data_IF_020386579061
#
_entry.id   IF_020386579061
#
_cell.length_a   1.000
_cell.length_b   1.000
_cell.length_c   1.000
_cell.angle_alpha   90.00
_cell.angle_beta   90.00
_cell.angle_gamma   90.00
#
_symmetry.space_group_name_H-M   'P 1'
#
loop_
_entity.id
_entity.type
_entity.pdbx_description
1 polymer ?
#
# COMPACT_ATOMS: atom_id res chain seq x y z
N UNK A 1 0.80 -5.96 29.65
CA UNK A 1 0.88 -4.87 27.95
C UNK A 1 2.49 -5.86 27.62
N UNK A 2 2.10 -6.46 26.46
CA UNK A 2 4.03 -7.46 26.02
C UNK A 2 4.58 -6.24 25.31
N UNK A 3 5.31 -6.20 25.45
CA UNK A 3 6.74 -5.05 24.86
C UNK A 3 6.98 -6.00 23.67
N UNK A 4 6.42 -5.45 22.56
CA UNK A 4 6.95 -5.93 21.52
C UNK A 4 8.29 -5.40 21.18
N UNK A 5 9.73 -6.36 20.33
CA UNK A 5 10.81 -6.13 20.69
C UNK A 5 11.02 -5.11 19.91
N UNK A 6 11.74 -3.79 19.69
CA UNK A 6 11.77 -2.58 19.01
C UNK A 6 12.13 -2.41 17.37
N UNK A 7 12.61 -4.12 17.23
CA UNK A 7 12.66 -4.24 15.92
C UNK A 7 11.65 -5.59 15.12
N UNK A 8 10.57 -5.71 15.58
CA UNK A 8 9.69 -6.83 15.38
C UNK A 8 8.79 -6.13 13.81
N UNK A 9 9.14 -6.87 13.11
CA UNK A 9 8.21 -6.37 11.46
C UNK A 9 6.65 -6.59 12.37
N UNK A 10 5.85 -5.50 12.03
CA UNK A 10 4.40 -5.34 12.31
C UNK A 10 3.90 -5.49 11.44
N UNK A 11 2.74 -6.54 10.90
CA UNK A 11 2.04 -6.67 10.44
C UNK A 11 0.66 -6.69 10.67
N UNK A 12 -0.27 -6.56 10.02
CA UNK A 12 -1.56 -6.61 10.10
C UNK A 12 -2.73 -7.65 9.50
N UNK A 13 -3.25 -7.79 10.23
CA UNK A 13 -4.65 -9.51 9.69
C UNK A 13 -5.44 -8.38 9.01
N UNK A 14 -6.35 -9.23 7.76
CA UNK A 14 -7.42 -8.87 7.21
C UNK A 14 -8.58 -7.81 7.53
N UNK A 15 -9.00 -8.05 9.18
CA UNK A 15 -9.35 -6.69 9.82
C UNK A 15 -8.90 -6.35 10.00
N UNK A 16 -7.90 -6.12 10.49
CA UNK A 16 -6.70 -4.99 10.85
C UNK A 16 -6.62 -3.83 9.45
N UNK A 17 -6.18 -4.69 8.46
CA UNK A 17 -6.77 -3.63 7.18
C UNK A 17 -7.61 -3.07 6.78
N UNK A 18 -9.16 -3.94 7.16
CA UNK A 18 -10.53 -3.40 6.89
C UNK A 18 -10.53 -2.57 7.74
N UNK A 19 -10.50 -2.53 9.00
CA UNK A 19 -10.51 -1.26 9.74
C UNK A 19 -9.56 0.10 9.98
N UNK A 20 -8.19 0.02 9.10
CA UNK A 20 -7.51 0.97 9.41
C UNK A 20 -7.77 1.41 7.91
N UNK A 21 -8.11 1.30 6.88
CA UNK A 21 -8.96 1.59 5.44
C UNK A 21 -10.02 2.41 5.80
N UNK A 22 -11.13 1.87 6.67
CA UNK A 22 -12.45 2.63 7.21
C UNK A 22 -11.77 3.58 7.87
N UNK A 23 -10.81 4.29 9.00
CA UNK A 23 -10.72 4.96 9.56
C UNK A 23 -10.40 6.41 8.33
N UNK A 24 -9.36 5.58 7.04
CA UNK A 24 -8.98 6.56 6.25
C UNK A 24 -9.99 7.22 5.39
N UNK A 25 -10.61 6.32 4.94
CA UNK A 25 -12.20 6.48 4.15
C UNK A 25 -13.13 7.50 4.81
N UNK A 26 -13.01 7.76 6.27
CA UNK A 26 -13.95 8.30 7.01
C UNK A 26 -12.99 9.84 7.04
N UNK A 27 -11.90 9.71 7.50
CA UNK A 27 -11.03 11.01 7.08
C UNK A 27 -10.94 11.31 8.61
N UNK A 28 -10.88 11.08 9.53
CA UNK A 28 -11.06 11.50 10.77
C UNK A 28 -10.02 11.66 11.22
N UNK A 29 -8.49 11.80 10.44
CA UNK A 29 -7.06 11.67 11.01
C UNK A 29 -6.84 13.47 10.52
N UNK A 30 -7.67 14.35 10.15
CA UNK A 30 -7.90 15.41 10.02
C UNK A 30 -8.51 16.74 10.43
N UNK A 31 -9.55 15.83 11.75
CA UNK A 31 -10.09 16.79 13.01
C UNK A 31 -9.29 17.77 13.46
N UNK A 32 -8.47 18.11 13.34
CA UNK A 32 -7.44 18.75 14.65
C UNK A 32 -7.36 20.49 13.59
N UNK A 33 -7.85 20.41 12.17
CA UNK A 33 -7.40 21.56 11.63
C UNK A 33 -9.16 22.48 10.82
N UNK A 34 -9.34 23.08 11.68
CA UNK A 34 -11.05 23.45 10.78
C UNK A 34 -10.02 25.29 10.19
N UNK A 35 -9.86 25.03 8.84
CA UNK A 35 -9.93 26.20 7.82
C UNK A 35 -10.21 25.86 6.54
N UNK A 36 -11.32 26.49 6.05
CA UNK A 36 -11.43 26.79 4.64
C UNK A 36 -10.69 26.36 3.78
N UNK A 37 -9.36 26.63 3.88
CA UNK A 37 -8.13 25.99 2.30
C UNK A 37 -7.97 24.86 2.84
N UNK A 38 -8.15 23.87 4.42
CA UNK A 38 -7.71 22.61 4.49
C UNK A 38 -8.98 21.78 3.80
N UNK A 39 -10.49 22.13 4.30
CA UNK A 39 -11.39 21.70 3.73
C UNK A 39 -11.53 21.15 2.25
N UNK A 40 -10.97 21.70 1.09
CA UNK A 40 -10.64 21.45 0.30
C UNK A 40 -9.56 20.32 -0.36
N UNK A 41 -8.49 20.58 0.28
CA UNK A 41 -7.31 19.89 0.58
C UNK A 41 -8.00 18.50 1.23
N UNK A 42 -8.56 18.14 2.18
CA UNK A 42 -9.19 17.67 2.60
C UNK A 42 -9.90 16.49 2.39
N UNK A 43 -10.64 16.97 1.36
CA UNK A 43 -11.41 16.30 0.07
C UNK A 43 -10.87 15.42 -0.58
N UNK A 44 -9.89 15.96 -0.87
CA UNK A 44 -8.92 15.35 -2.11
C UNK A 44 -7.85 14.39 -1.36
N UNK A 45 -6.93 14.57 0.01
CA UNK A 45 -6.21 13.57 0.33
C UNK A 45 -6.90 12.17 1.12
N UNK A 46 -8.44 12.64 1.20
CA UNK A 46 -9.44 11.58 2.05
C UNK A 46 -9.15 10.69 0.83
N UNK A 47 -9.72 10.80 -0.45
CA UNK A 47 -9.75 9.96 -1.42
C UNK A 47 -8.52 9.45 -2.45
N UNK A 48 -7.19 10.24 -1.79
CA UNK A 48 -6.41 9.94 -2.86
C UNK A 48 -5.35 8.72 -1.48
N UNK A 49 -5.53 9.01 -0.29
CA UNK A 49 -5.02 8.46 0.97
C UNK A 49 -6.13 6.90 0.81
N UNK A 50 -7.29 6.66 0.43
CA UNK A 50 -8.03 5.61 0.67
C UNK A 50 -7.14 4.99 -0.13
N UNK A 51 -7.39 5.13 -2.03
CA UNK A 51 -6.38 4.60 -3.05
C UNK A 51 -5.06 4.27 -2.72
N UNK A 52 -4.06 5.20 -1.65
CA UNK A 52 -3.19 4.84 -2.02
C UNK A 52 -2.64 3.77 -0.79
N UNK A 53 -3.52 3.85 0.02
CA UNK A 53 -3.13 2.87 1.17
C UNK A 53 -3.64 1.35 0.84
N UNK A 54 -5.04 1.44 -0.03
CA UNK A 54 -5.55 0.36 -0.50
C UNK A 54 -4.22 -0.07 -1.49
N UNK A 55 -4.14 0.06 -2.06
CA UNK A 55 -2.84 0.31 -3.31
C UNK A 55 -1.92 -0.30 -2.59
N UNK A 56 -0.71 0.07 -1.69
CA UNK A 56 0.01 -0.53 -0.64
C UNK A 56 -0.13 -1.50 0.01
N UNK A 57 -1.03 -1.89 0.65
CA UNK A 57 -1.75 -3.48 0.48
C UNK A 57 -1.85 -4.05 -0.53
N UNK A 58 -2.22 -3.97 -0.93
CA UNK A 58 -2.81 -5.02 -2.13
C UNK A 58 -1.33 -4.95 -3.60
N UNK A 59 -0.65 -4.12 -3.51
CA UNK A 59 0.63 -4.70 -4.49
C UNK A 59 1.96 -5.02 -3.59
N UNK A 60 2.04 -4.52 -2.32
CA UNK A 60 3.38 -4.49 -2.02
C UNK A 60 4.36 -3.91 -2.36
N UNK A 61 4.03 -2.65 -3.21
CA UNK A 61 5.24 -1.83 -3.37
C UNK A 61 5.90 -0.74 -2.71
N UNK A 62 7.12 -0.54 -2.65
CA UNK A 62 7.66 0.76 -2.07
C UNK A 62 6.69 1.88 -2.46
N UNK A 63 6.63 2.94 -0.67
CA UNK A 63 5.93 4.07 -1.31
C UNK A 63 6.59 5.32 -1.82
N UNK A 64 7.90 5.20 -2.51
CA UNK A 64 8.71 6.07 -3.26
C UNK A 64 8.01 5.27 -4.96
N UNK A 65 8.04 4.15 -4.91
CA UNK A 65 7.25 3.52 -6.41
C UNK A 65 5.94 3.97 -6.53
N UNK A 66 4.84 3.86 -5.61
CA UNK A 66 3.23 4.45 -5.24
C UNK A 66 3.11 5.80 -5.78
N UNK A 67 4.37 6.86 -5.26
CA UNK A 67 4.38 8.00 -5.12
C UNK A 67 4.83 8.24 -6.75
N UNK A 68 5.45 7.58 -7.08
CA UNK A 68 5.78 7.93 -8.76
C UNK A 68 5.16 7.36 -9.85
N UNK A 69 3.73 6.55 -9.37
CA UNK A 69 3.09 5.68 -10.56
C UNK A 69 1.98 6.96 -11.30
N UNK A 70 1.88 6.37 -12.70
CA UNK A 70 1.46 7.27 -13.77
C UNK A 70 -0.17 6.47 -13.82
N UNK A 71 -1.08 7.26 -14.35
CA UNK A 71 -2.05 6.50 -14.52
C UNK A 71 -1.49 5.71 -16.07
N UNK A 72 -0.63 5.70 -17.01
CA UNK A 72 -0.43 4.88 -18.11
C UNK A 72 0.23 3.57 -17.95
N UNK A 73 0.59 3.87 -16.40
CA UNK A 73 1.18 2.50 -15.88
C UNK A 73 0.26 1.34 -15.55
N UNK A 74 -1.15 1.75 -15.58
CA UNK A 74 -1.58 0.97 -15.18
C UNK A 74 -2.69 0.43 -16.45
N UNK A 75 -2.78 -0.84 -16.35
CA UNK A 75 -3.65 -1.54 -17.47
C UNK A 75 -5.00 -2.43 -16.57
N UNK A 76 -6.33 -1.03 -16.72
CA UNK A 76 -7.54 -0.94 -16.11
C UNK A 76 -8.06 -2.64 -16.28
N UNK A 77 -7.78 -3.29 -17.66
CA UNK A 77 -8.52 -3.99 -18.67
C UNK A 77 -8.25 -5.61 -17.58
N UNK A 78 -7.08 -5.42 -18.21
CA UNK A 78 -6.03 -6.79 -17.47
C UNK A 78 -5.64 -6.64 -16.11
N UNK A 79 -6.33 -5.83 -15.05
CA UNK A 79 -5.86 -5.52 -14.22
C UNK A 79 -4.68 -5.60 -13.39
N UNK A 80 -3.75 -5.13 -14.26
CA UNK A 80 -2.30 -4.91 -13.52
C UNK A 80 -1.60 -3.23 -14.00
N UNK A 81 -0.70 -3.52 -13.05
CA UNK A 81 0.05 -2.30 -12.93
C UNK A 81 1.99 -2.89 -13.41
N UNK A 82 2.54 -1.50 -14.28
CA UNK A 82 3.86 -1.55 -14.30
C UNK A 82 4.61 -0.87 -13.79
N UNK A 83 5.15 -1.07 -12.46
CA UNK A 83 6.10 -0.73 -11.50
C UNK A 83 7.69 -0.25 -12.95
N UNK A 84 7.84 1.00 -13.28
CA UNK A 84 8.96 1.43 -13.99
C UNK A 84 10.21 2.19 -13.45
N UNK A 85 10.42 1.64 -12.17
CA UNK A 85 11.28 2.18 -11.21
C UNK A 85 12.32 2.00 -11.67
N UNK A 86 13.50 3.25 -12.01
CA UNK A 86 15.11 2.97 -12.39
C UNK A 86 15.62 3.39 -11.48
N UNK A 87 15.99 2.78 -10.47
CA UNK A 87 17.05 3.01 -9.76
C UNK A 87 18.03 1.51 -9.46
N UNK A 88 19.04 1.67 -10.29
CA UNK A 88 20.25 0.82 -10.20
C UNK A 88 20.77 -1.04 -10.31
N UNK A 89 19.44 -1.89 -10.56
CA UNK A 89 19.19 -2.96 -11.00
C UNK A 89 17.67 -3.39 -12.04
N UNK A 90 18.04 -4.01 -12.95
CA UNK A 90 16.63 -4.78 -13.73
C UNK A 90 15.72 -5.02 -13.57
N UNK A 91 15.63 -5.94 -11.86
CA UNK A 91 14.75 -6.19 -11.09
C UNK A 91 14.00 -5.10 -10.55
N UNK A 92 14.36 -3.74 -10.84
CA UNK A 92 13.22 -2.67 -10.62
C UNK A 92 11.72 -2.85 -11.80
N UNK A 93 12.17 -3.40 -12.85
CA UNK A 93 11.21 -3.47 -14.00
C UNK A 93 10.20 -4.21 -13.49
N UNK A 94 8.85 -4.50 -12.95
CA UNK A 94 8.02 -5.52 -12.60
C UNK A 94 6.23 -5.10 -13.37
N UNK A 95 5.57 -6.08 -14.03
CA UNK A 95 4.33 -6.65 -13.63
C UNK A 95 3.71 -6.93 -12.38
N UNK A 96 2.53 -6.57 -11.93
CA UNK A 96 1.98 -6.55 -10.57
C UNK A 96 0.58 -6.28 -10.85
N UNK A 97 0.22 -7.85 -10.89
CA UNK A 97 -1.14 -8.19 -10.79
C UNK A 97 -2.16 -7.75 -9.98
N UNK A 98 -3.73 -6.66 -10.04
CA UNK A 98 -3.71 -6.62 -9.27
C UNK A 98 -5.68 -7.11 -9.02
N UNK A 99 -5.75 -7.34 -8.02
CA UNK A 99 -7.46 -7.54 -7.39
C UNK A 99 -8.51 -6.66 -8.05
N UNK A 100 -9.82 -6.80 -8.50
CA UNK A 100 -10.91 -6.43 -8.95
C UNK A 100 -11.27 -5.19 -8.24
N UNK A 101 -10.90 -5.45 -6.73
CA UNK A 101 -11.57 -4.63 -5.78
C UNK A 101 -10.53 -3.13 -6.00
N UNK A 102 -9.36 -3.51 -5.66
CA UNK A 102 -8.18 -2.23 -5.66
C UNK A 102 -8.09 -1.87 -7.11
N UNK A 103 -8.80 -2.18 -8.33
CA UNK A 103 -8.66 -1.85 -9.64
C UNK A 103 -10.06 -0.71 -9.79
N UNK A 104 -10.76 -1.29 -8.86
CA UNK A 104 -12.40 -0.36 -8.98
C UNK A 104 -12.21 0.84 -8.21
N UNK A 105 -11.32 1.02 -7.19
CA UNK A 105 -10.96 2.09 -5.95
C UNK A 105 -9.68 3.13 -6.96
N UNK A 106 -9.11 2.21 -7.88
CA UNK A 106 -8.01 3.13 -8.51
C UNK A 106 -8.74 3.88 -9.70
N UNK A 107 -9.93 2.88 -10.05
CA UNK A 107 -11.27 3.89 -11.35
C UNK A 107 -11.58 5.41 -10.64
N UNK A 108 -12.30 4.88 -9.64
CA UNK A 108 -13.44 5.78 -8.80
C UNK A 108 -12.31 7.18 -8.26
N UNK A 109 -11.50 6.55 -7.83
CA UNK A 109 -10.02 7.49 -7.41
C UNK A 109 -9.57 8.85 -8.96
N UNK A 110 -9.42 8.10 -9.86
CA UNK A 110 -9.32 8.50 -11.36
C UNK A 110 -10.23 9.36 -11.43
N UNK A 111 -11.17 8.95 -11.34
CA UNK A 111 -12.36 9.85 -11.76
C UNK A 111 -12.78 11.10 -10.93
N UNK A 112 -12.75 10.82 -9.80
CA UNK A 112 -12.71 11.86 -8.70
C UNK A 112 -11.91 13.03 -8.85
N UNK A 113 -10.66 12.37 -9.42
CA UNK A 113 -9.07 13.51 -9.66
C UNK A 113 -9.56 14.26 -10.69
N UNK A 114 -10.13 13.53 -11.74
CA UNK A 114 -10.34 14.45 -12.97
C UNK A 114 -11.49 15.41 -12.79
N UNK A 115 -12.32 14.93 -12.20
CA UNK A 115 -13.41 16.26 -11.73
C UNK A 115 -12.89 17.14 -10.57
N UNK A 116 -12.53 16.76 -9.91
CA UNK A 116 -11.37 17.44 -8.80
C UNK A 116 -10.98 19.04 -9.61
N UNK A 117 -9.56 18.27 -10.70
CA UNK A 117 -9.19 19.30 -11.33
C UNK A 117 -9.85 19.82 -12.05
N UNK A 118 -10.69 19.79 -13.04
CA UNK A 118 -11.76 20.44 -13.31
C UNK A 118 -12.89 21.71 -12.93
N UNK A 119 -12.64 21.50 -11.02
CA UNK A 119 -13.23 22.34 -10.60
C UNK A 119 -12.72 23.12 -9.50
N UNK A 120 -11.16 22.89 -10.03
CA UNK A 120 -10.56 22.99 -9.00
C UNK A 120 -9.12 24.26 -9.81
N UNK A 121 -9.23 24.54 -11.08
CA UNK A 121 -7.94 24.84 -12.18
C UNK A 121 -7.33 25.83 -11.54
N UNK A 122 -7.51 27.03 -10.68
CA UNK A 122 -6.84 28.00 -9.98
C UNK A 122 -5.68 27.95 -9.28
N UNK A 123 -5.85 26.48 -8.76
CA UNK A 123 -4.92 25.87 -7.46
C UNK A 123 -3.88 24.75 -8.00
N UNK A 124 -4.93 23.79 -8.72
CA UNK A 124 -4.43 22.76 -8.85
C UNK A 124 -4.02 22.14 -10.06
N UNK A 125 -3.35 22.45 -10.35
CA UNK A 125 -2.27 21.67 -11.69
C UNK A 125 -1.73 20.20 -11.29
N UNK A 126 -1.81 19.45 -12.02
CA UNK A 126 -1.66 17.94 -11.98
C UNK A 126 -0.28 18.26 -12.98
N UNK A 127 0.77 17.83 -12.44
CA UNK A 127 2.14 17.34 -12.81
C UNK A 127 1.91 16.12 -13.63
N UNK A 128 2.45 15.93 -14.95
CA UNK A 128 1.98 14.91 -15.64
C UNK A 128 1.07 13.73 -15.37
N UNK A 129 1.03 12.50 -15.75
CA UNK A 129 0.04 11.39 -15.32
C UNK A 129 0.33 11.00 -14.36
N UNK A 130 0.76 11.63 -13.04
CA UNK A 130 0.82 10.52 -11.76
C UNK A 130 -0.66 10.58 -11.34
N UNK A 131 -0.40 9.55 -10.46
CA UNK A 131 -1.96 8.98 -10.21
C UNK A 131 -1.77 9.82 -8.67
N UNK A 132 -0.55 9.39 -7.64
CA UNK A 132 -0.77 10.24 -6.25
C UNK A 132 -0.31 11.96 -6.24
N UNK A 133 -0.93 12.95 -5.91
CA UNK A 133 -0.39 14.31 -5.99
C UNK A 133 -0.49 14.75 -4.74
N UNK A 134 -0.06 15.96 -4.91
CA UNK A 134 -0.02 16.75 -3.53
C UNK A 134 -1.59 17.28 -3.88
N UNK A 135 -1.84 18.10 -2.93
CA UNK A 135 -3.13 18.78 -2.85
C UNK A 135 -3.29 20.27 -4.07
N UNK A 136 -2.59 20.44 -4.44
CA UNK A 136 -2.06 21.46 -5.39
C UNK A 136 -1.60 20.26 -6.82
N UNK A 137 -1.56 19.03 -7.09
CA UNK A 137 -1.34 18.54 -7.86
C UNK A 137 -0.22 18.23 -8.73
N UNK A 138 1.19 18.83 -7.39
CA UNK A 138 2.09 18.70 -7.59
C UNK A 138 2.77 17.05 -7.20
N UNK A 139 3.67 16.44 -7.68
CA UNK A 139 4.44 14.77 -7.17
C UNK A 139 3.80 14.78 -5.15
N UNK A 140 3.37 14.09 -5.12
CA UNK A 140 3.51 13.49 -3.93
C UNK A 140 4.88 12.79 -3.11
N UNK A 141 5.13 13.74 -2.16
CA UNK A 141 6.87 13.46 -1.36
C UNK A 141 6.67 12.36 -0.74
N UNK A 142 7.27 11.16 -0.65
CA UNK A 142 7.47 9.91 0.34
C UNK A 142 7.41 10.76 1.75
N UNK A 143 8.43 11.25 1.73
CA UNK A 143 9.06 11.74 3.19
C UNK A 143 7.55 12.95 3.70
N UNK A 144 7.04 13.80 2.99
CA UNK A 144 6.06 14.95 3.47
C UNK A 144 4.69 13.82 3.96
N UNK A 145 4.59 12.63 3.30
CA UNK A 145 3.27 11.60 3.04
C UNK A 145 3.62 11.10 4.74
N UNK A 146 5.03 10.39 4.81
CA UNK A 146 4.81 9.50 6.27
C UNK A 146 4.93 10.76 7.45
N UNK A 147 5.54 12.25 7.52
CA UNK A 147 5.74 13.05 8.39
C UNK A 147 3.92 13.97 8.95
N UNK A 148 3.42 14.16 7.76
CA UNK A 148 2.07 15.07 7.62
C UNK A 148 0.99 14.22 8.29
N UNK A 149 0.88 12.92 7.10
CA UNK A 149 0.02 12.28 7.11
C UNK A 149 -0.29 11.06 7.90
N UNK A 150 0.94 9.97 7.51
CA UNK A 150 0.76 8.49 7.87
C UNK A 150 1.14 8.35 9.89
N UNK A 151 1.44 9.07 10.42
CA UNK A 151 1.55 8.96 11.69
C UNK A 151 0.25 9.40 12.26
N UNK A 152 0.21 10.49 11.80
CA UNK A 152 -1.84 10.74 12.51
C UNK A 152 -2.63 9.77 11.97
N UNK A 153 -2.55 9.01 10.80
CA UNK A 153 -3.74 7.62 10.66
C UNK A 153 -3.34 6.66 11.80
N UNK A 154 -2.11 6.15 11.73
CA UNK A 154 -2.17 5.13 12.95
C UNK A 154 -2.57 5.39 14.16
N UNK A 155 -2.07 6.70 14.60
CA UNK A 155 -2.45 6.98 15.48
C UNK A 155 -3.90 6.94 16.01
N UNK A 156 -4.55 7.39 14.93
CA UNK A 156 -6.17 7.87 14.85
C UNK A 156 -6.60 6.17 14.87
N UNK A 157 -5.93 5.14 14.47
CA UNK A 157 -6.60 3.61 13.77
C UNK A 157 -5.96 3.00 15.34
N UNK A 158 -5.30 3.55 16.04
CA UNK A 158 -4.55 2.85 17.44
C UNK A 158 -3.48 2.03 16.87
N UNK A 159 -3.15 2.12 15.85
CA UNK A 159 -2.05 1.31 15.61
C UNK A 159 -0.82 1.46 16.24
N UNK A 160 0.23 0.26 16.38
CA UNK A 160 1.76 0.90 17.43
C UNK A 160 2.48 1.93 16.50
N UNK A 161 2.87 2.36 16.92
CA UNK A 161 3.97 3.70 17.00
C UNK A 161 5.09 2.86 15.87
N UNK A 162 5.39 1.86 16.14
CA UNK A 162 6.16 1.55 15.25
C UNK A 162 5.80 0.55 13.69
N UNK A 163 4.10 0.44 13.93
CA UNK A 163 3.67 0.62 12.39
C UNK A 163 3.84 1.93 11.37
N UNK A 164 4.71 1.23 10.44
CA UNK A 164 6.01 2.52 9.27
C UNK A 164 5.11 2.14 8.13
N UNK A 165 5.18 3.30 7.15
CA UNK A 165 4.78 2.65 5.66
C UNK A 165 4.80 1.53 5.02
N UNK A 166 6.39 1.30 5.45
CA UNK A 166 7.22 0.10 5.20
C UNK A 166 6.29 -1.53 5.54
N UNK A 167 5.39 -1.48 6.83
CA UNK A 167 4.75 -2.66 7.24
C UNK A 167 3.33 -2.72 6.16
N UNK A 168 2.84 -1.94 5.11
CA UNK A 168 1.94 -2.71 4.66
C UNK A 168 2.51 -3.10 3.34
N UNK A 169 3.95 -3.65 2.88
CA UNK A 169 4.40 -4.23 2.07
C UNK A 169 5.12 -5.55 2.82
N UNK A 170 5.23 -5.57 4.27
CA UNK A 170 5.50 -6.81 5.08
C UNK A 170 4.23 -7.33 5.42
N UNK A 171 3.34 -6.72 5.52
CA UNK A 171 1.72 -7.07 5.58
C UNK A 171 1.35 -8.02 4.46
N UNK A 172 1.68 -7.74 3.04
CA UNK A 172 1.08 -8.19 1.95
C UNK A 172 2.03 -9.67 1.85
N UNK A 173 3.27 -9.33 2.01
CA UNK A 173 4.15 -10.36 1.91
C UNK A 173 3.67 -11.79 2.87
N UNK A 174 3.90 -11.33 4.16
CA UNK A 174 3.38 -11.98 5.50
C UNK A 174 1.98 -12.89 4.85
N UNK A 175 0.80 -12.10 4.75
CA UNK A 175 -0.17 -12.72 4.23
C UNK A 175 -0.69 -13.26 2.83
N UNK A 176 0.54 -13.04 1.94
CA UNK A 176 0.68 -14.08 0.82
C UNK A 176 1.65 -15.59 1.42
N UNK A 177 2.12 -15.32 2.08
CA UNK A 177 3.12 -16.25 2.61
C UNK A 177 2.67 -17.29 3.51
N UNK A 178 1.74 -16.78 4.35
CA UNK A 178 0.58 -17.67 5.31
C UNK A 178 0.11 -18.77 4.33
N UNK A 179 -0.55 -17.93 3.29
CA UNK A 179 -1.85 -18.31 2.46
C UNK A 179 -1.34 -19.35 1.49
N UNK A 180 0.59 -19.70 1.47
CA UNK A 180 0.78 -20.66 0.83
C UNK A 180 1.59 -20.17 -0.83
N UNK A 181 1.64 -19.01 -1.30
CA UNK A 181 1.82 -18.27 -1.94
C UNK A 181 3.71 -18.93 -2.07
N UNK A 182 4.08 -18.88 -3.27
CA UNK A 182 5.28 -19.40 -3.62
C UNK A 182 6.02 -18.37 -2.93
N UNK A 183 7.67 -18.42 -2.32
CA UNK A 183 8.35 -17.42 -2.04
C UNK A 183 8.77 -16.83 -3.28
N UNK A 184 9.17 -17.36 -4.30
CA UNK A 184 9.40 -16.78 -5.23
C UNK A 184 9.22 -16.01 -6.11
N UNK A 185 7.14 -16.20 -6.50
CA UNK A 185 6.66 -15.25 -6.53
C UNK A 185 6.13 -14.09 -5.81
N UNK A 186 6.68 -14.33 -4.57
CA UNK A 186 6.46 -12.79 -3.84
C UNK A 186 7.80 -12.12 -3.93
N UNK A 187 9.35 -12.71 -4.03
CA UNK A 187 10.20 -12.43 -4.38
C UNK A 187 10.16 -10.98 -5.51
N UNK A 188 9.58 -11.83 -6.56
CA UNK A 188 9.47 -11.16 -7.93
C UNK A 188 8.51 -10.12 -7.66
N UNK A 189 7.23 -10.27 -7.34
CA UNK A 189 6.65 -9.36 -7.24
C UNK A 189 6.25 -7.80 -5.83
N UNK A 190 7.67 -8.21 -5.31
CA UNK A 190 7.48 -7.06 -4.30
C UNK A 190 9.36 -6.22 -5.30
N UNK A 191 10.05 -7.45 -6.07
CA UNK A 191 11.01 -7.03 -6.67
C UNK A 191 12.41 -6.34 -5.71
N UNK A 192 12.45 -7.66 -5.03
CA UNK A 192 13.58 -7.87 -4.50
C UNK A 192 14.88 -8.73 -5.26
N UNK A 193 15.93 -7.91 -5.19
CA UNK A 193 17.42 -8.51 -5.76
C UNK A 193 17.29 -9.71 -5.95
N UNK A 194 17.13 -10.14 -5.03
CA UNK A 194 17.19 -12.23 -4.66
C UNK A 194 16.40 -12.44 -3.97
N UNK A 195 16.22 -14.07 -3.89
CA UNK A 195 14.59 -14.55 -3.24
C UNK A 195 15.31 -14.85 -1.52
N UNK A 196 16.77 -14.45 -1.93
CA UNK A 196 17.31 -15.23 -0.34
C UNK A 196 17.10 -13.97 0.47
N UNK A 197 17.10 -12.95 0.27
CA UNK A 197 16.75 -11.50 1.04
C UNK A 197 14.86 -11.68 1.70
N UNK A 198 14.36 -12.52 0.35
CA UNK A 198 13.02 -12.27 1.06
C UNK A 198 12.74 -13.75 2.22
N UNK A 199 13.89 -14.86 1.53
CA UNK A 199 13.64 -15.40 3.03
C UNK A 199 14.11 -15.11 4.41
N UNK A 200 15.38 -14.57 4.16
CA UNK A 200 15.74 -13.82 5.60
C UNK A 200 15.02 -12.72 6.16
N UNK A 201 14.26 -12.37 5.13
CA UNK A 201 13.12 -11.14 5.84
C UNK A 201 12.02 -12.07 6.32
N UNK A 202 12.00 -12.94 5.86
CA UNK A 202 10.37 -13.74 5.94
C UNK A 202 10.57 -15.21 6.97
N UNK A 203 11.93 -15.36 7.30
CA UNK A 203 12.12 -16.64 7.80
C UNK A 203 11.05 -17.31 9.12
N UNK A 204 10.92 -16.12 9.58
CA UNK A 204 9.83 -16.16 11.00
C UNK A 204 8.40 -16.86 10.87
N UNK A 205 7.95 -15.94 9.44
CA UNK A 205 6.44 -16.90 9.01
C UNK A 205 6.96 -18.04 8.35
N UNK A 206 7.70 -18.45 7.97
CA UNK A 206 8.28 -19.89 7.39
C UNK A 206 8.38 -20.83 8.45
N UNK A 207 9.11 -20.84 9.52
CA UNK A 207 8.95 -21.33 10.71
C UNK A 207 7.39 -21.95 10.91
N UNK A 208 6.69 -20.58 11.33
CA UNK A 208 5.55 -20.43 11.70
C UNK A 208 4.59 -21.72 10.94
N UNK A 209 5.42 -21.99 9.70
CA UNK A 209 3.91 -22.69 8.73
C UNK A 209 4.75 -24.44 9.02
N UNK A 210 6.11 -24.68 9.52
CA UNK A 210 6.29 -26.30 9.42
C UNK A 210 5.36 -26.75 10.20
N UNK A 211 4.37 -26.23 12.02
CA UNK A 211 3.41 -26.64 12.16
C UNK A 211 2.21 -27.38 11.24
N UNK A 212 2.11 -25.94 10.44
CA UNK A 212 0.74 -26.41 9.42
C UNK A 212 1.22 -27.68 8.18
N UNK A 213 2.38 -28.04 8.30
CA UNK A 213 2.85 -28.50 6.93
C UNK A 213 2.30 -30.45 7.39
N UNK A 214 2.43 -30.61 8.68
CA UNK A 214 1.90 -32.53 8.93
C UNK A 214 0.06 -32.10 8.72
N UNK A 215 -0.63 -31.08 8.69
CA UNK A 215 -1.29 -31.02 8.80
C UNK A 215 -2.60 -31.08 7.67
N UNK A 216 -1.87 -30.40 6.73
CA UNK A 216 -1.60 -30.14 5.58
C UNK A 216 -1.14 -31.70 4.65
N UNK A 217 -0.26 -32.53 5.26
CA UNK A 217 0.29 -33.60 4.65
C UNK A 217 -1.37 -35.08 4.90
N UNK A 218 -1.76 -34.74 6.06
CA UNK A 218 -3.02 -35.82 6.42
C UNK A 218 -3.84 -35.42 5.94
N UNK A 219 -4.18 -34.19 4.91
CA UNK A 219 -5.43 -33.64 4.40
C UNK A 219 -5.11 -34.21 3.00
N UNK A 220 -4.31 -34.54 2.30
CA UNK A 220 -3.56 -34.78 1.07
C UNK A 220 -3.60 -36.29 0.75
N UNK A 221 -3.79 -36.73 2.70
CA UNK A 221 -3.63 -38.44 2.09
C UNK A 221 -5.26 -39.33 2.21
N UNK A 222 -6.10 -38.45 2.90
CA UNK A 222 -7.42 -38.51 2.80
C UNK A 222 -8.39 -38.51 1.13
N UNK A 223 -7.26 -37.63 0.63
CA UNK A 223 -7.99 -37.59 -0.81
C UNK A 223 -7.77 -39.09 -1.79
#
# INVERSE_FOLDING_TARGET
PFKVPKDSIVVLDCKGIHNFLEIIKQGKYFDQYSNKKFDRERKYYKQEFYALVSLGFASGMRISEICSLKWSDINFDEHYLQVKWVLKTENSYRKITLDSETINKLKEFKEFQNSFQENHQEYFHKENDLVFTSGTGKKLEPNNFREYYWYRMIKKASLPENFRIHCMRHTHATLLLENGVNIKVISKRLGHSTVEFTLKTYAHVIESMEESAASKWEEIMKE
#
